data_IF_197010144062
#
_entry.id   IF_197010144062
#
_cell.length_a   1.000
_cell.length_b   1.000
_cell.length_c   1.000
_cell.angle_alpha   90.00
_cell.angle_beta   90.00
_cell.angle_gamma   90.00
#
_symmetry.space_group_name_H-M   'P 1'
#
loop_
_entity.id
_entity.type
_entity.pdbx_description
1 polymer ?
#
# COMPACT_ATOMS: atom_id res chain seq x y z
N UNK A 1 69.97 12.86 -2.94
CA UNK A 1 70.22 14.25 -3.97
C UNK A 1 68.77 14.56 -4.52
N UNK A 2 67.94 15.91 -4.21
CA UNK A 2 68.71 16.87 -3.75
C UNK A 2 67.25 17.91 -3.60
N UNK A 3 67.03 18.53 -1.70
CA UNK A 3 67.20 19.68 -2.04
C UNK A 3 66.06 20.57 -1.86
N UNK A 4 65.41 20.97 -0.72
CA UNK A 4 64.18 21.95 -0.31
C UNK A 4 64.68 23.45 -1.26
N UNK A 5 63.60 23.82 -1.17
CA UNK A 5 63.63 25.80 -1.01
C UNK A 5 62.88 26.49 -1.84
N UNK A 6 62.39 27.76 -2.18
CA UNK A 6 60.99 28.35 -0.80
C UNK A 6 60.70 29.68 -1.82
N UNK A 7 59.39 29.34 -2.04
CA UNK A 7 58.83 31.12 -1.17
C UNK A 7 58.93 32.06 -1.92
N UNK A 8 57.87 32.93 -2.50
CA UNK A 8 57.76 34.30 -2.50
C UNK A 8 56.45 34.51 -2.78
N UNK A 9 55.44 35.42 -2.38
CA UNK A 9 55.31 36.44 -1.52
C UNK A 9 55.11 37.26 -2.76
N UNK A 10 53.76 37.59 -2.82
CA UNK A 10 52.93 39.42 -2.72
C UNK A 10 52.90 40.43 -4.22
N UNK A 11 51.44 40.46 -4.16
CA UNK A 11 51.30 41.37 -4.25
C UNK A 11 49.98 41.78 -5.16
N UNK A 12 48.52 42.50 -4.47
CA UNK A 12 47.60 43.49 -4.74
C UNK A 12 46.82 43.56 -5.96
N UNK A 13 45.82 43.26 -5.35
CA UNK A 13 44.32 44.11 -6.61
C UNK A 13 43.05 44.49 -5.82
N UNK A 14 43.13 45.32 -5.37
CA UNK A 14 41.46 46.05 -5.55
C UNK A 14 40.27 45.11 -5.22
N UNK A 15 39.31 46.10 -3.82
CA UNK A 15 38.15 46.50 -4.34
C UNK A 15 37.37 47.16 -5.09
N UNK A 16 36.18 47.43 -5.44
CA UNK A 16 34.24 46.67 -4.57
C UNK A 16 33.78 46.17 -5.75
N UNK A 17 32.54 46.25 -5.08
CA UNK A 17 31.25 46.10 -5.75
C UNK A 17 30.70 45.22 -6.33
N UNK A 18 29.42 44.76 -5.69
CA UNK A 18 27.95 44.84 -5.63
C UNK A 18 27.62 43.84 -7.20
N UNK A 19 27.21 42.53 -6.98
CA UNK A 19 25.15 42.77 -7.38
C UNK A 19 25.02 41.17 -7.00
N UNK A 20 23.76 41.31 -6.45
CA UNK A 20 23.04 40.06 -5.84
C UNK A 20 22.24 39.23 -6.72
N UNK A 21 22.19 37.87 -6.11
CA UNK A 21 21.46 37.26 -6.24
C UNK A 21 21.16 35.67 -6.60
N UNK A 22 20.45 34.84 -5.74
CA UNK A 22 19.85 33.55 -5.78
C UNK A 22 20.43 31.99 -5.58
N UNK A 23 21.07 31.72 -4.63
CA UNK A 23 20.55 30.26 -4.49
C UNK A 23 20.69 29.48 -5.93
N UNK A 24 21.24 28.38 -4.68
CA UNK A 24 21.70 26.87 -5.60
C UNK A 24 22.08 26.23 -4.32
N UNK A 25 20.93 25.50 -3.31
CA UNK A 25 21.07 24.36 -2.54
C UNK A 25 21.35 23.50 -3.58
N UNK A 26 22.75 22.95 -3.32
CA UNK A 26 23.30 21.77 -4.41
C UNK A 26 22.37 20.26 -3.98
N UNK A 27 21.74 20.22 -5.70
CA UNK A 27 20.95 19.19 -5.37
C UNK A 27 22.23 17.88 -5.37
N UNK A 28 22.10 16.53 -4.40
CA UNK A 28 22.62 15.75 -4.83
C UNK A 28 22.08 15.03 -5.99
N UNK A 29 23.52 14.32 -6.55
CA UNK A 29 23.27 14.00 -7.58
C UNK A 29 22.15 12.66 -7.76
N UNK A 30 20.92 12.29 -8.52
CA UNK A 30 20.65 11.32 -9.14
C UNK A 30 21.33 9.96 -9.39
N UNK A 31 21.01 8.78 -8.55
CA UNK A 31 22.04 7.69 -9.45
C UNK A 31 21.06 7.05 -10.45
N UNK A 32 21.21 6.82 -11.34
CA UNK A 32 20.95 6.21 -12.50
C UNK A 32 19.89 5.15 -12.17
N UNK A 33 18.93 5.11 -13.13
CA UNK A 33 18.07 4.10 -13.77
C UNK A 33 19.16 2.71 -13.64
N UNK A 34 18.75 1.73 -12.45
CA UNK A 34 18.77 0.34 -12.99
C UNK A 34 17.48 -0.06 -12.72
N UNK A 35 17.37 -1.36 -13.75
CA UNK A 35 16.34 -1.97 -14.53
C UNK A 35 15.73 -3.19 -13.29
N UNK A 36 15.07 -2.74 -12.35
CA UNK A 36 14.47 -3.96 -11.24
C UNK A 36 12.94 -3.75 -11.25
N UNK A 37 12.60 -5.39 -11.05
CA UNK A 37 11.28 -5.85 -10.46
C UNK A 37 10.28 -4.17 -10.32
N UNK A 38 8.55 -4.18 -10.72
CA UNK A 38 8.33 -2.64 -10.43
C UNK A 38 8.53 -3.32 -8.95
N UNK A 39 9.27 -1.89 -8.53
CA UNK A 39 9.16 -1.42 -7.40
C UNK A 39 7.88 -1.17 -6.89
N UNK A 40 7.56 -1.96 -5.63
CA UNK A 40 6.34 -1.72 -5.37
C UNK A 40 5.82 -0.23 -4.70
N UNK A 41 6.96 0.53 -4.84
CA UNK A 41 6.84 1.89 -4.14
C UNK A 41 6.10 3.10 -5.20
N UNK A 42 7.04 2.29 -6.24
CA UNK A 42 6.47 3.12 -7.94
C UNK A 42 5.15 2.61 -8.00
N UNK A 43 5.12 1.46 -7.78
CA UNK A 43 3.65 0.91 -8.52
C UNK A 43 2.35 1.81 -7.11
N UNK A 44 2.92 2.01 -6.20
CA UNK A 44 1.81 2.68 -5.12
C UNK A 44 1.56 4.14 -5.33
N UNK A 45 3.09 4.92 -5.93
CA UNK A 45 3.35 6.15 -6.04
C UNK A 45 2.32 6.25 -7.79
N UNK A 46 2.28 5.78 -8.59
CA UNK A 46 1.68 5.41 -9.75
C UNK A 46 0.15 5.56 -9.30
N UNK A 47 -0.51 4.54 -8.56
CA UNK A 47 -1.66 4.33 -8.50
C UNK A 47 -2.26 5.14 -7.28
N UNK A 48 -1.61 6.41 -6.83
CA UNK A 48 -1.95 7.26 -6.46
C UNK A 48 -1.69 8.94 -7.31
N UNK A 49 -0.54 8.31 -8.08
CA UNK A 49 -0.23 9.99 -8.71
C UNK A 49 -1.46 9.75 -9.73
N UNK A 50 -2.80 10.66 -9.86
CA UNK A 50 -4.21 10.69 -10.69
C UNK A 50 -3.33 11.54 -12.11
N UNK A 51 -3.33 12.50 -11.83
CA UNK A 51 -2.88 13.39 -13.09
C UNK A 51 -1.64 13.46 -13.93
N UNK A 52 -0.67 12.15 -13.19
CA UNK A 52 0.14 11.41 -13.82
C UNK A 52 1.43 12.78 -14.20
N UNK A 53 1.94 13.47 -13.19
CA UNK A 53 2.39 14.53 -13.52
C UNK A 53 4.00 14.26 -12.71
N UNK A 54 3.78 13.02 -12.47
CA UNK A 54 4.79 12.55 -11.25
C UNK A 54 5.40 13.00 -10.45
N UNK A 55 4.78 13.47 -9.34
CA UNK A 55 4.25 14.18 -8.29
C UNK A 55 3.16 13.92 -7.53
N UNK A 56 3.18 13.58 -5.72
CA UNK A 56 1.60 13.53 -5.75
C UNK A 56 1.34 15.03 -4.66
N UNK A 57 0.14 15.49 -5.32
CA UNK A 57 -0.22 16.65 -4.74
C UNK A 57 -0.91 16.24 -3.30
N UNK A 58 -1.19 16.99 -2.51
CA UNK A 58 -1.92 17.03 -0.65
C UNK A 58 -2.98 16.60 -0.95
N UNK A 59 -4.06 16.24 -2.34
CA UNK A 59 -4.82 15.78 -2.53
C UNK A 59 -5.17 14.22 -2.76
N UNK A 60 -4.14 14.20 -3.61
CA UNK A 60 -3.83 12.60 -4.43
C UNK A 60 -3.28 11.79 -3.09
N UNK A 61 -1.96 12.30 -2.27
CA UNK A 61 -2.00 11.52 -0.99
C UNK A 61 -2.89 11.38 -0.24
N UNK A 62 -3.51 12.20 0.15
CA UNK A 62 -4.73 11.92 1.26
C UNK A 62 -5.69 11.18 0.75
N UNK A 63 -6.38 11.79 -0.25
CA UNK A 63 -6.87 10.00 -0.94
C UNK A 63 -6.33 8.64 -1.11
N UNK A 64 -5.15 8.43 -1.25
CA UNK A 64 -4.78 7.17 -1.39
C UNK A 64 -4.53 7.22 -0.21
N UNK A 65 -3.48 7.94 0.68
CA UNK A 65 -3.99 7.36 2.23
C UNK A 65 -5.04 7.10 3.25
N UNK A 66 -6.13 7.98 2.76
CA UNK A 66 -7.50 7.39 2.95
C UNK A 66 -8.26 6.06 2.70
N UNK A 67 -8.02 5.70 1.34
CA UNK A 67 -8.08 4.23 0.85
C UNK A 67 -6.90 2.95 1.06
N UNK A 68 -5.71 3.47 1.76
CA UNK A 68 -4.93 2.54 2.27
C UNK A 68 -5.62 2.43 3.97
N UNK A 69 -5.76 3.25 4.79
CA UNK A 69 -6.55 3.13 5.87
C UNK A 69 -8.24 2.48 5.95
N UNK A 70 -8.60 2.59 4.97
CA UNK A 70 -10.11 1.93 5.11
C UNK A 70 -9.39 0.35 4.42
N UNK A 71 -8.85 -0.27 3.44
CA UNK A 71 -8.96 -1.45 3.36
C UNK A 71 -7.63 -2.16 4.62
N UNK A 72 -6.66 -1.04 5.45
CA UNK A 72 -6.19 -2.32 6.45
C UNK A 72 -7.87 -2.02 7.96
N UNK A 73 -8.36 -1.80 8.04
CA UNK A 73 -9.48 -1.20 8.97
C UNK A 73 -10.09 -2.56 8.49
N UNK A 74 -10.97 -2.48 7.05
CA UNK A 74 -11.48 -4.22 6.63
C UNK A 74 -10.40 -5.47 6.90
N UNK A 75 -9.44 -5.01 6.40
CA UNK A 75 -8.45 -6.61 6.88
C UNK A 75 -8.48 -7.08 8.39
N UNK A 76 -8.44 -5.73 9.12
CA UNK A 76 -8.31 -6.17 10.57
C UNK A 76 -9.87 -6.50 11.40
N UNK A 77 -10.79 -5.88 10.78
CA UNK A 77 -11.99 -6.70 11.40
C UNK A 77 -12.27 -8.37 10.68
N UNK A 78 -11.93 -8.25 9.36
CA UNK A 78 -11.74 -10.10 8.74
C UNK A 78 -11.08 -10.43 9.79
N UNK A 79 -10.34 -10.45 10.21
CA UNK A 79 -9.00 -10.84 10.72
C UNK A 79 -9.92 -11.19 12.45
N UNK A 80 -10.19 -10.33 13.17
CA UNK A 80 -10.95 -9.97 14.39
C UNK A 80 -12.14 -11.31 14.65
N UNK A 81 -12.79 -10.85 13.11
CA UNK A 81 -14.44 -11.59 12.92
C UNK A 81 -13.98 -13.41 12.95
N UNK A 82 -12.59 -13.68 11.98
CA UNK A 82 -12.12 -15.21 11.93
C UNK A 82 -11.54 -15.90 13.26
N UNK A 83 -10.91 -14.75 13.49
CA UNK A 83 -10.55 -15.39 15.23
C UNK A 83 -11.45 -15.47 16.58
N UNK A 84 -12.77 -14.80 16.31
CA UNK A 84 -13.65 -15.25 16.90
C UNK A 84 -14.53 -16.62 16.53
N UNK A 85 -14.41 -17.11 15.06
CA UNK A 85 -14.95 -18.33 14.24
C UNK A 85 -14.09 -19.59 14.64
N UNK A 86 -12.70 -19.05 14.75
CA UNK A 86 -11.90 -20.51 14.78
C UNK A 86 -11.50 -20.58 16.49
N UNK A 87 -12.53 -21.49 16.77
CA UNK A 87 -12.69 -21.48 18.30
C UNK A 87 -11.41 -22.53 19.05
N UNK A 88 -11.49 -23.23 18.25
CA UNK A 88 -10.21 -24.38 18.30
C UNK A 88 -8.61 -24.06 18.37
N UNK A 89 -8.40 -22.63 17.61
CA UNK A 89 -7.52 -21.85 16.95
C UNK A 89 -6.51 -22.62 16.20
N UNK A 90 -6.97 -23.16 15.36
CA UNK A 90 -6.02 -24.29 14.84
C UNK A 90 -6.04 -23.32 12.96
N UNK A 91 -6.17 -22.21 12.95
CA UNK A 91 -5.79 -20.95 11.88
C UNK A 91 -6.94 -21.26 10.78
N UNK A 92 -7.89 -22.33 11.02
CA UNK A 92 -9.16 -22.60 9.69
C UNK A 92 -10.37 -22.59 10.19
N UNK A 93 -11.34 -22.30 9.72
CA UNK A 93 -12.99 -22.85 10.38
C UNK A 93 -13.14 -23.91 9.50
N UNK A 94 -13.53 -24.85 10.38
CA UNK A 94 -14.15 -26.44 10.10
C UNK A 94 -15.79 -26.02 10.17
N UNK A 95 -16.02 -26.89 9.61
CA UNK A 95 -17.45 -27.41 9.24
C UNK A 95 -18.45 -27.38 10.41
N UNK A 96 -18.27 -27.32 11.67
CA UNK A 96 -18.81 -27.48 12.93
C UNK A 96 -18.78 -25.48 13.23
N UNK A 97 -17.85 -24.83 12.97
CA UNK A 97 -17.17 -23.48 13.05
C UNK A 97 -18.33 -22.91 12.13
N UNK A 98 -18.12 -22.94 10.81
CA UNK A 98 -19.35 -22.41 9.76
C UNK A 98 -20.70 -22.77 10.17
N UNK A 99 -20.87 -23.54 10.69
CA UNK A 99 -22.65 -23.77 11.18
C UNK A 99 -22.79 -22.81 11.99
N UNK A 100 -21.98 -22.46 12.67
CA UNK A 100 -22.01 -21.15 13.72
C UNK A 100 -21.73 -19.44 13.47
N UNK A 101 -21.60 -19.62 12.20
CA UNK A 101 -21.34 -18.13 11.19
C UNK A 101 -22.90 -17.53 11.76
N UNK A 102 -23.07 -16.53 11.93
CA UNK A 102 -24.09 -15.79 12.12
C UNK A 102 -24.33 -15.08 10.57
N UNK A 103 -24.20 -14.85 9.76
CA UNK A 103 -23.85 -14.70 8.60
C UNK A 103 -24.73 -15.63 7.98
N UNK A 104 -24.33 -17.14 8.23
CA UNK A 104 -24.72 -18.83 7.36
C UNK A 104 -25.75 -18.72 8.34
N UNK A 105 -26.14 -18.87 9.33
CA UNK A 105 -27.27 -18.44 10.10
C UNK A 105 -28.72 -17.74 10.00
N UNK A 106 -28.30 -16.43 9.14
CA UNK A 106 -29.25 -15.73 8.61
C UNK A 106 -28.99 -16.00 7.66
N UNK A 107 -28.38 -16.74 6.64
CA UNK A 107 -28.25 -16.70 4.98
C UNK A 107 -29.26 -18.03 4.78
N UNK A 108 -29.12 -19.01 6.02
CA UNK A 108 -29.84 -20.01 5.90
C UNK A 108 -29.93 -21.07 4.56
N UNK A 109 -30.89 -21.64 4.13
CA UNK A 109 -30.67 -22.12 2.67
C UNK A 109 -29.95 -21.30 1.66
N UNK A 110 -29.85 -20.10 1.91
CA UNK A 110 -29.12 -19.72 0.95
C UNK A 110 -27.40 -19.46 1.24
N UNK A 111 -27.17 -19.88 2.51
CA UNK A 111 -25.82 -19.83 2.86
C UNK A 111 -24.72 -20.88 1.86
N UNK A 112 -23.85 -20.24 1.02
CA UNK A 112 -23.17 -21.16 0.03
C UNK A 112 -22.24 -22.37 0.81
N UNK A 113 -22.19 -23.66 0.41
CA UNK A 113 -21.13 -24.68 0.93
C UNK A 113 -19.76 -24.29 0.73
N UNK A 114 -19.56 -24.85 2.30
CA UNK A 114 -17.92 -24.53 2.60
C UNK A 114 -17.30 -24.70 1.02
N UNK A 115 -17.42 -25.80 0.68
CA UNK A 115 -16.55 -26.53 -0.32
C UNK A 115 -16.55 -25.70 -1.72
N UNK A 116 -17.06 -24.52 -1.76
CA UNK A 116 -17.34 -23.65 -2.78
C UNK A 116 -16.15 -22.55 -2.66
N UNK A 117 -15.32 -22.82 -1.38
CA UNK A 117 -14.38 -21.29 -0.91
C UNK A 117 -13.43 -22.27 -0.75
N UNK A 118 -13.38 -23.82 -0.76
CA UNK A 118 -12.35 -24.55 0.44
C UNK A 118 -11.51 -24.82 -1.05
N UNK A 119 -10.18 -24.35 -1.40
CA UNK A 119 -9.24 -24.48 -2.53
C UNK A 119 -8.51 -26.09 -2.79
N UNK A 120 -7.87 -25.67 -0.74
CA UNK A 120 -7.05 -26.67 -0.49
C UNK A 120 -7.92 -27.99 -0.60
N UNK A 121 -8.96 -28.23 -0.46
CA UNK A 121 -9.55 -29.53 -0.13
C UNK A 121 -9.70 -29.96 1.04
N UNK A 122 -9.25 -29.35 2.23
CA UNK A 122 -8.90 -29.87 3.22
C UNK A 122 -9.86 -29.92 4.49
N UNK A 123 -11.24 -29.43 3.88
CA UNK A 123 -12.58 -29.61 4.19
C UNK A 123 -12.84 -28.12 5.21
N UNK A 124 -11.69 -27.52 5.48
CA UNK A 124 -12.08 -26.00 6.19
C UNK A 124 -11.14 -24.54 5.19
N UNK A 125 -11.84 -24.12 5.61
CA UNK A 125 -11.41 -22.51 5.08
C UNK A 125 -10.38 -21.75 6.04
N UNK A 126 -9.28 -21.64 5.46
CA UNK A 126 -8.21 -20.88 5.83
C UNK A 126 -8.93 -18.94 5.46
N UNK A 127 -7.78 -18.28 6.54
CA UNK A 127 -8.33 -16.93 6.58
C UNK A 127 -8.31 -16.31 4.90
N UNK A 128 -7.57 -16.89 3.70
CA UNK A 128 -8.04 -16.40 2.55
C UNK A 128 -8.70 -16.36 1.91
N UNK A 129 -9.21 -17.92 2.12
CA UNK A 129 -10.57 -18.82 1.71
C UNK A 129 -11.83 -18.08 2.46
N UNK A 130 -11.99 -17.49 3.58
CA UNK A 130 -12.68 -17.28 4.03
C UNK A 130 -12.89 -15.76 3.84
N UNK A 131 -11.76 -14.78 3.59
CA UNK A 131 -12.04 -13.52 2.70
C UNK A 131 -13.09 -13.57 1.64
N UNK A 132 -12.27 -14.47 1.02
CA UNK A 132 -13.33 -14.70 -0.45
C UNK A 132 -14.86 -14.84 -0.34
N UNK A 133 -15.08 -15.55 0.92
CA UNK A 133 -16.11 -15.73 1.36
C UNK A 133 -16.68 -14.93 1.61
N UNK A 134 -16.50 -14.27 2.53
CA UNK A 134 -16.83 -12.55 2.95
C UNK A 134 -17.08 -11.45 1.84
N UNK A 135 -16.31 -11.87 0.70
CA UNK A 135 -16.51 -11.13 -0.30
C UNK A 135 -17.26 -11.34 -1.56
N UNK A 136 -17.67 -12.58 -1.67
CA UNK A 136 -18.77 -13.56 -2.16
C UNK A 136 -20.27 -13.06 -1.43
N UNK A 137 -19.88 -12.89 -0.30
CA UNK A 137 -21.21 -12.43 0.84
C UNK A 137 -21.57 -11.17 1.12
N UNK A 138 -20.84 -10.25 0.89
CA UNK A 138 -20.75 -8.89 0.83
C UNK A 138 -21.89 -8.70 -0.05
N UNK A 139 -23.29 -7.73 0.30
CA UNK A 139 -23.38 -7.39 -0.48
C UNK A 139 -22.85 -6.33 -1.91
N UNK A 140 -22.33 -7.10 -2.91
CA UNK A 140 -21.88 -6.09 -4.10
C UNK A 140 -22.27 -5.02 -3.72
N UNK A 141 -21.93 -3.86 -3.37
CA UNK A 141 -22.45 -2.44 -3.93
C UNK A 141 -21.92 -2.19 -5.05
N UNK A 142 -22.86 -2.41 -5.86
CA UNK A 142 -22.82 -1.68 -7.19
C UNK A 142 -22.56 -0.55 -7.42
N UNK A 143 -21.41 0.03 -7.46
CA UNK A 143 -20.81 0.65 -7.40
C UNK A 143 -20.43 1.40 -9.37
N UNK A 144 -21.31 0.27 -9.99
CA UNK A 144 -21.76 0.72 -11.47
C UNK A 144 -23.33 1.10 -12.06
N UNK A 145 -23.82 1.91 -10.95
CA UNK A 145 -24.63 2.81 -11.77
C UNK A 145 -24.99 4.09 -10.58
N UNK A 146 -23.79 4.88 -10.69
CA UNK A 146 -24.04 6.91 -10.23
C UNK A 146 -23.53 7.80 -11.08
N UNK A 147 -23.47 7.45 -12.21
CA UNK A 147 -23.22 8.83 -13.13
C UNK A 147 -24.07 8.90 -14.57
N UNK A 148 -24.71 10.27 -14.52
CA UNK A 148 -25.38 10.78 -15.18
C UNK A 148 -26.91 10.88 -14.92
N UNK A 149 -27.44 11.98 -14.22
CA UNK A 149 -27.73 12.79 -15.15
C UNK A 149 -27.09 14.71 -14.45
#
# INVERSE_FOLDING_TARGET
MSRVRSLALLLAGLLPAALLQAQTKPAAPAPAATAAKPDPVAATFKAWDKNGDGQLSLVEFRAGWEQMQAALRVEQALRRQFATLDANHDGAIDASEYGNLVLIKQAGKAAPPLARFDANGDGKLDFSEYVKLVQALAPQQDVSKGGKK
#
